data_IF_971471311357
#
_entry.id   IF_971471311357
#
_cell.length_a   1.000
_cell.length_b   1.000
_cell.length_c   1.000
_cell.angle_alpha   90.00
_cell.angle_beta   90.00
_cell.angle_gamma   90.00
#
_symmetry.space_group_name_H-M   'P 1'
#
loop_
_entity.id
_entity.type
_entity.pdbx_description
1 polymer ?
#
# COMPACT_ATOMS: atom_id res chain seq x y z
N UNK A 1 0.46 -1.93 -15.33
CA UNK A 1 -0.94 -0.92 -15.75
C UNK A 1 -1.19 -2.12 -16.58
N UNK A 2 -2.45 -2.79 -16.54
CA UNK A 2 -3.46 -3.69 -17.90
C UNK A 2 -3.49 -2.81 -19.21
N UNK A 3 -3.39 -3.15 -20.27
CA UNK A 3 -3.53 -2.21 -21.27
C UNK A 3 -5.74 -1.94 -21.00
N UNK A 4 -6.50 -2.74 -20.25
CA UNK A 4 -7.59 -1.80 -19.61
C UNK A 4 -7.40 -1.20 -18.75
N UNK A 5 -6.76 -0.77 -17.76
CA UNK A 5 -6.57 0.49 -16.75
C UNK A 5 -5.74 1.61 -17.92
N UNK A 6 -4.67 1.71 -18.48
CA UNK A 6 -4.51 2.63 -19.59
C UNK A 6 -5.88 2.87 -20.64
N UNK A 7 -6.51 2.34 -20.91
CA UNK A 7 -7.64 2.90 -21.66
C UNK A 7 -8.99 3.33 -20.69
N UNK A 8 -9.11 3.06 -19.58
CA UNK A 8 -9.67 3.73 -18.32
C UNK A 8 -9.36 5.48 -18.27
N UNK A 9 -8.11 5.21 -18.15
CA UNK A 9 -7.51 6.41 -17.68
C UNK A 9 -7.16 7.40 -18.96
N UNK A 10 -6.93 6.87 -20.11
CA UNK A 10 -7.48 7.91 -21.37
C UNK A 10 -9.22 8.25 -21.61
N UNK A 11 -9.91 7.72 -21.32
CA UNK A 11 -10.89 8.05 -21.52
C UNK A 11 -11.32 9.00 -20.40
N UNK A 12 -11.14 8.76 -19.12
CA UNK A 12 -11.36 9.48 -17.56
C UNK A 12 -10.68 11.09 -17.88
N UNK A 13 -9.77 10.91 -18.22
CA UNK A 13 -8.65 12.29 -18.84
C UNK A 13 -9.71 12.79 -19.93
N UNK A 14 -10.19 12.44 -21.34
CA UNK A 14 -10.63 13.30 -22.01
C UNK A 14 -12.30 13.42 -21.14
N UNK A 15 -12.49 12.98 -20.54
CA UNK A 15 -14.10 13.73 -19.60
C UNK A 15 -13.93 14.72 -19.13
N UNK A 16 -12.75 14.45 -17.73
CA UNK A 16 -12.49 15.33 -17.32
C UNK A 16 -11.91 16.56 -18.19
N UNK A 17 -10.99 16.46 -19.33
CA UNK A 17 -10.92 17.50 -19.79
C UNK A 17 -11.23 18.51 -20.86
N UNK A 18 -13.13 17.88 -20.99
CA UNK A 18 -14.39 18.11 -21.90
C UNK A 18 -15.17 18.76 -20.84
N UNK A 19 -15.54 18.47 -19.99
CA UNK A 19 -16.24 18.72 -18.51
C UNK A 19 -15.50 20.30 -18.38
N UNK A 20 -14.26 20.22 -17.65
CA UNK A 20 -13.32 21.62 -17.62
C UNK A 20 -13.70 22.68 -18.72
N UNK A 21 -13.56 22.12 -20.16
CA UNK A 21 -13.87 23.31 -21.46
C UNK A 21 -14.94 23.97 -21.04
N UNK A 22 -15.76 23.20 -21.47
CA UNK A 22 -17.42 23.49 -21.17
C UNK A 22 -17.70 24.72 -20.32
N UNK A 23 -17.01 24.15 -19.06
CA UNK A 23 -17.44 25.64 -18.14
C UNK A 23 -16.49 26.38 -18.00
N UNK A 24 -15.36 26.26 -18.62
CA UNK A 24 -14.38 27.84 -18.76
C UNK A 24 -14.84 28.41 -19.97
N UNK A 25 -15.31 28.08 -21.48
CA UNK A 25 -16.22 28.92 -22.16
C UNK A 25 -16.97 30.03 -21.72
N UNK A 26 -17.91 30.00 -20.87
CA UNK A 26 -18.41 31.05 -19.90
C UNK A 26 -17.75 31.91 -19.36
N UNK A 27 -16.55 31.41 -18.82
CA UNK A 27 -15.67 32.52 -18.13
C UNK A 27 -14.14 33.23 -18.97
N UNK A 28 -14.83 33.99 -19.93
CA UNK A 28 -14.38 34.09 -21.03
C UNK A 28 -13.29 35.62 -20.92
N UNK A 29 -12.55 35.82 -20.19
CA UNK A 29 -11.58 36.60 -20.36
C UNK A 29 -10.38 36.73 -19.37
N UNK A 30 -9.81 35.31 -18.81
CA UNK A 30 -8.77 34.84 -18.22
C UNK A 30 -7.61 33.61 -19.22
N UNK A 31 -6.79 34.05 -20.05
CA UNK A 31 -6.57 33.85 -21.21
C UNK A 31 -5.36 32.51 -20.99
N UNK A 32 -4.00 32.73 -20.20
CA UNK A 32 -3.02 31.56 -19.61
C UNK A 32 -3.19 30.87 -18.11
N UNK A 33 -3.91 32.00 -17.37
CA UNK A 33 -4.60 31.80 -15.67
C UNK A 33 -5.68 30.45 -15.93
N UNK A 34 -6.05 30.64 -16.76
CA UNK A 34 -7.56 29.41 -16.71
C UNK A 34 -6.74 28.31 -17.79
N UNK A 35 -6.38 27.83 -18.83
CA UNK A 35 -5.20 27.17 -19.07
C UNK A 35 -4.74 26.51 -17.85
N UNK A 36 -3.85 27.37 -16.81
CA UNK A 36 -3.20 26.95 -15.71
C UNK A 36 -4.21 26.18 -14.87
N UNK A 37 -5.11 27.08 -14.38
CA UNK A 37 -6.44 25.75 -13.76
C UNK A 37 -7.22 25.02 -14.27
N UNK A 38 -7.50 24.86 -15.09
CA UNK A 38 -8.02 23.55 -16.13
C UNK A 38 -7.02 22.54 -15.93
N UNK A 39 -5.45 22.98 -16.10
CA UNK A 39 -4.80 21.63 -15.76
C UNK A 39 -4.70 21.53 -14.23
N UNK A 40 -5.03 22.08 -13.08
CA UNK A 40 -4.85 21.70 -11.90
C UNK A 40 -6.23 20.97 -11.44
N UNK A 41 -7.44 21.00 -12.23
CA UNK A 41 -8.28 20.12 -12.04
C UNK A 41 -8.59 19.20 -12.63
N UNK A 42 -7.88 19.10 -13.48
CA UNK A 42 -7.98 17.83 -14.16
C UNK A 42 -6.82 16.74 -13.69
N UNK A 43 -5.50 17.59 -13.16
CA UNK A 43 -4.52 16.56 -12.16
C UNK A 43 -5.18 16.30 -11.02
N UNK A 44 -5.94 17.27 -10.30
CA UNK A 44 -6.49 16.93 -8.64
C UNK A 44 -7.24 15.55 -9.17
N UNK A 45 -8.56 15.61 -10.31
CA UNK A 45 -9.65 14.37 -10.38
C UNK A 45 -8.72 13.46 -10.95
N UNK A 46 -7.67 13.09 -11.75
CA UNK A 46 -6.80 11.53 -12.28
C UNK A 46 -6.67 11.32 -11.43
N UNK A 47 -5.80 12.50 -9.90
CA UNK A 47 -4.92 11.67 -8.20
C UNK A 47 -5.96 11.07 -7.67
N UNK A 48 -7.47 11.75 -7.35
CA UNK A 48 -8.12 11.50 -6.35
C UNK A 48 -8.66 10.00 -6.84
N UNK A 49 -9.06 9.75 -8.41
CA UNK A 49 -9.19 8.70 -8.56
C UNK A 49 -8.49 7.41 -8.73
N UNK A 50 -7.26 7.90 -9.02
CA UNK A 50 -5.81 7.29 -8.85
C UNK A 50 -5.48 6.22 -7.39
N UNK A 51 -5.81 7.37 -6.73
CA UNK A 51 -5.59 7.15 -4.97
C UNK A 51 -6.99 6.07 -4.43
N UNK A 52 -8.21 6.24 -4.86
CA UNK A 52 -9.36 5.35 -4.61
C UNK A 52 -8.96 4.32 -5.35
N UNK A 53 -7.84 3.84 -6.27
CA UNK A 53 -7.64 2.52 -6.17
C UNK A 53 -8.78 2.36 -7.74
N UNK A 54 -9.22 3.21 -8.49
CA UNK A 54 -10.16 2.65 -10.22
C UNK A 54 -9.34 2.27 -10.58
N UNK A 55 -8.34 2.71 -11.19
CA UNK A 55 -7.20 2.30 -12.66
C UNK A 55 -6.80 0.82 -11.89
N UNK A 56 -6.80 0.22 -10.27
CA UNK A 56 -6.58 -1.19 -10.00
C UNK A 56 -7.61 -1.72 -10.17
N UNK A 57 -8.87 -1.75 -10.04
CA UNK A 57 -9.80 -2.67 -10.22
C UNK A 57 -10.50 -2.44 -11.49
N UNK A 58 -10.97 -3.98 -11.31
CA UNK A 58 -11.53 -4.61 -12.61
C UNK A 58 -12.97 -5.12 -12.46
N UNK A 59 -13.61 -4.82 -11.00
CA UNK A 59 -15.39 -5.08 -11.36
C UNK A 59 -15.63 -3.61 -10.56
N UNK A 60 -16.70 -2.84 -10.99
CA UNK A 60 -17.31 -2.07 -10.20
C UNK A 60 -18.39 -2.60 -9.64
N UNK A 61 -18.51 -2.63 -8.35
CA UNK A 61 -19.41 -3.02 -7.23
C UNK A 61 -20.19 -1.54 -7.07
N UNK A 62 -21.56 -1.84 -6.34
CA UNK A 62 -22.39 -0.81 -6.05
C UNK A 62 -21.48 0.13 -5.04
N UNK A 63 -20.55 -0.71 -3.68
CA UNK A 63 -19.90 0.20 -2.57
C UNK A 63 -18.81 1.09 -4.00
N UNK A 64 -18.78 0.90 -4.98
CA UNK A 64 -17.75 1.37 -5.67
C UNK A 64 -18.21 3.05 -6.23
N UNK A 65 -19.63 3.20 -6.21
CA UNK A 65 -20.43 4.39 -6.45
C UNK A 65 -19.77 4.94 -5.44
N UNK A 66 -20.18 4.68 -4.21
CA UNK A 66 -20.21 5.30 -2.92
C UNK A 66 -18.48 5.87 -3.13
N UNK A 67 -17.59 5.44 -3.35
CA UNK A 67 -16.16 5.75 -3.32
C UNK A 67 -15.85 6.42 -5.17
N UNK A 68 -16.67 6.72 -5.58
CA UNK A 68 -16.67 7.71 -6.67
C UNK A 68 -17.00 8.95 -6.29
N UNK A 69 -18.37 9.19 -5.48
CA UNK A 69 -18.80 10.68 -5.27
C UNK A 69 -17.86 10.91 -4.24
N UNK A 70 -17.36 10.05 -3.32
CA UNK A 70 -16.10 10.62 -2.51
C UNK A 70 -15.06 11.05 -2.96
N UNK A 71 -13.92 10.50 -4.24
CA UNK A 71 -13.39 11.02 -4.45
C UNK A 71 -13.45 12.28 -5.61
N UNK A 72 -14.63 12.27 -5.99
CA UNK A 72 -15.28 13.72 -6.83
C UNK A 72 -15.38 14.80 -5.78
N UNK A 73 -16.14 14.64 -4.77
CA UNK A 73 -16.16 14.94 -3.72
C UNK A 73 -14.95 16.06 -3.30
N UNK A 74 -14.01 15.17 -3.16
CA UNK A 74 -12.59 15.47 -2.12
C UNK A 74 -11.78 16.47 -3.34
N UNK A 75 -12.11 16.48 -4.70
CA UNK A 75 -11.15 16.96 -5.92
C UNK A 75 -12.11 17.84 -5.96
N UNK A 76 -13.46 18.08 -5.76
CA UNK A 76 -13.75 19.64 -5.71
C UNK A 76 -13.99 20.40 -4.82
N UNK A 77 -13.45 19.55 -3.89
CA UNK A 77 -13.08 20.30 -2.47
C UNK A 77 -11.49 20.99 -2.84
N UNK A 78 -11.15 20.28 -2.48
CA UNK A 78 -9.40 20.82 -3.23
C UNK A 78 -9.58 21.82 -4.48
N UNK A 79 -10.34 21.93 -5.45
CA UNK A 79 -10.27 22.94 -6.48
C UNK A 79 -11.07 24.00 -5.59
N UNK A 80 -11.82 23.90 -4.54
CA UNK A 80 -12.13 25.43 -4.58
C UNK A 80 -11.28 25.93 -3.60
N UNK A 81 -10.04 25.87 -3.10
CA UNK A 81 -8.69 26.49 -2.29
C UNK A 81 -8.16 27.77 -3.21
N UNK A 82 -7.84 27.46 -4.36
CA UNK A 82 -7.50 28.12 -5.21
C UNK A 82 -8.33 29.37 -5.64
N UNK A 83 -9.59 28.91 -5.88
CA UNK A 83 -11.20 29.82 -6.62
C UNK A 83 -11.19 30.68 -5.46
N UNK A 84 -11.59 30.17 -4.53
CA UNK A 84 -11.63 31.09 -2.95
C UNK A 84 -10.31 32.28 -2.74
N UNK A 85 -9.47 32.15 -3.33
CA UNK A 85 -8.09 33.04 -3.15
C UNK A 85 -8.47 33.83 -4.63
N UNK A 86 -8.60 33.47 -5.63
CA UNK A 86 -8.63 34.23 -6.62
C UNK A 86 -9.54 34.96 -7.61
N UNK A 87 -11.03 34.22 -7.38
CA UNK A 87 -11.98 34.87 -8.24
C UNK A 87 -13.45 34.25 -7.33
N UNK A 88 -13.37 34.58 -6.05
CA UNK A 88 -14.92 34.10 -5.51
C UNK A 88 -15.74 35.12 -5.73
N UNK A 89 -16.97 34.16 -6.87
CA UNK A 89 -18.41 34.81 -6.79
C UNK A 89 -19.27 33.75 -6.99
N UNK A 90 -20.44 33.69 -6.50
CA UNK A 90 -21.79 32.81 -6.40
C UNK A 90 -21.50 32.01 -7.81
N UNK A 91 -21.29 32.83 -8.69
CA UNK A 91 -21.21 31.72 -10.29
C UNK A 91 -20.31 31.20 -10.29
N UNK A 92 -19.46 31.00 -9.91
CA UNK A 92 -18.18 30.30 -10.03
C UNK A 92 -18.16 28.82 -9.12
N UNK A 93 -18.81 29.32 -7.66
CA UNK A 93 -19.25 28.22 -7.04
C UNK A 93 -20.01 27.36 -7.44
N UNK A 94 -21.50 27.80 -7.78
CA UNK A 94 -22.16 27.11 -8.99
C UNK A 94 -21.69 26.57 -9.95
N UNK A 95 -20.71 26.79 -10.69
CA UNK A 95 -20.22 26.38 -11.80
C UNK A 95 -19.22 25.23 -11.32
N UNK A 96 -18.61 25.01 -10.50
CA UNK A 96 -17.91 24.17 -9.71
C UNK A 96 -18.86 22.75 -9.36
N UNK A 97 -20.12 23.28 -8.79
CA UNK A 97 -20.67 22.28 -8.53
C UNK A 97 -21.61 21.34 -9.55
N UNK A 98 -22.13 22.60 -10.41
CA UNK A 98 -22.32 21.79 -12.11
C UNK A 98 -21.28 20.94 -12.36
N UNK A 99 -19.97 21.48 -12.50
CA UNK A 99 -18.97 20.53 -12.91
C UNK A 99 -18.59 18.97 -12.17
N UNK A 100 -18.54 19.39 -11.12
CA UNK A 100 -18.33 18.16 -10.19
C UNK A 100 -19.75 16.80 -10.20
N UNK A 101 -20.87 17.58 -10.66
CA UNK A 101 -22.15 16.88 -11.09
C UNK A 101 -22.60 15.93 -12.49
N UNK A 102 -21.46 16.59 -13.42
CA UNK A 102 -21.30 16.40 -14.72
C UNK A 102 -20.10 14.77 -14.87
N UNK A 103 -18.99 15.56 -14.26
CA UNK A 103 -18.18 14.58 -14.15
C UNK A 103 -18.55 13.10 -13.38
N UNK A 104 -18.83 13.12 -12.25
CA UNK A 104 -19.39 12.57 -11.37
C UNK A 104 -20.52 11.49 -12.26
N UNK A 105 -21.14 11.90 -12.97
CA UNK A 105 -22.45 11.27 -14.33
C UNK A 105 -22.07 10.79 -14.97
N UNK A 106 -21.01 10.98 -16.23
CA UNK A 106 -20.03 10.77 -17.26
C UNK A 106 -19.37 9.79 -16.71
N UNK A 107 -18.71 9.99 -15.76
CA UNK A 107 -17.61 8.49 -14.67
C UNK A 107 -18.57 7.13 -15.02
N UNK A 108 -19.66 7.95 -13.68
CA UNK A 108 -20.48 6.33 -13.73
C UNK A 108 -20.77 5.66 -14.66
N UNK A 109 -21.74 6.40 -15.79
CA UNK A 109 -22.15 5.90 -16.97
C UNK A 109 -21.31 5.16 -17.74
N UNK A 110 -19.87 5.71 -17.63
CA UNK A 110 -18.53 5.23 -18.37
C UNK A 110 -18.30 3.83 -17.64
N UNK A 111 -18.03 3.64 -16.23
CA UNK A 111 -18.00 2.65 -15.51
C UNK A 111 -19.08 1.23 -15.38
N UNK A 112 -20.68 2.14 -15.61
CA UNK A 112 -21.34 1.32 -15.90
C UNK A 112 -21.38 0.11 -17.90
N UNK A 113 -21.46 0.94 -18.48
CA UNK A 113 -21.11 0.57 -20.10
C UNK A 113 -19.43 -0.29 -19.91
N UNK A 114 -18.18 -0.42 -19.21
CA UNK A 114 -17.59 -0.98 -18.69
C UNK A 114 -17.91 -2.10 -18.14
N UNK A 115 -18.72 -2.18 -17.31
CA UNK A 115 -19.29 -3.31 -16.66
C UNK A 115 -19.77 -4.33 -17.14
N UNK A 116 -20.76 -3.68 -18.43
CA UNK A 116 -21.85 -4.22 -19.30
C UNK A 116 -20.83 -5.15 -20.02
N UNK A 117 -19.72 -4.46 -20.46
CA UNK A 117 -18.91 -5.19 -21.76
C UNK A 117 -18.10 -6.14 -21.01
N UNK A 118 -17.38 -5.84 -19.72
CA UNK A 118 -16.45 -6.80 -18.57
C UNK A 118 -17.12 -7.99 -18.17
N UNK A 119 -19.12 -8.16 -18.02
CA UNK A 119 -19.37 -9.12 -17.46
C UNK A 119 -19.57 -10.48 -18.28
N UNK A 120 -18.59 -10.40 -19.44
CA UNK A 120 -18.27 -11.78 -19.90
C UNK A 120 -17.52 -12.37 -19.13
N UNK A 121 -18.11 -12.98 -18.64
CA UNK A 121 -17.43 -14.36 -17.59
C UNK A 121 -16.18 -13.95 -17.78
N UNK A 122 -15.35 -13.86 -16.65
CA UNK A 122 -13.95 -14.71 -16.05
C UNK A 122 -14.30 -15.88 -15.87
N UNK A 123 -13.62 -15.79 -16.81
CA UNK A 123 -13.01 -17.54 -17.20
C UNK A 123 -12.03 -17.67 -16.30
N UNK A 124 -12.68 -18.56 -15.06
CA UNK A 124 -11.43 -18.82 -14.17
C UNK A 124 -10.05 -19.34 -14.77
N UNK A 125 -8.87 -19.18 -14.19
CA UNK A 125 -8.02 -19.37 -15.12
C UNK A 125 -7.25 -20.60 -14.01
N UNK A 126 -7.06 -21.67 -14.90
CA UNK A 126 -6.53 -22.57 -14.07
C UNK A 126 -5.17 -22.45 -13.71
N UNK A 127 -4.80 -23.19 -12.66
CA UNK A 127 -3.49 -23.40 -11.96
C UNK A 127 -3.41 -24.35 -11.71
N UNK A 128 -0.95 -24.50 -12.17
CA UNK A 128 -1.09 -25.80 -11.60
C UNK A 128 0.44 -25.90 -11.11
N UNK A 129 0.14 -26.27 -10.21
CA UNK A 129 1.61 -25.76 -8.77
C UNK A 129 2.19 -27.32 -9.02
N UNK A 130 3.51 -26.95 -9.28
CA UNK A 130 4.76 -27.96 -9.33
C UNK A 130 5.31 -28.03 -8.16
N UNK A 131 5.66 -29.00 -7.01
CA UNK A 131 5.44 -29.44 -6.05
C UNK A 131 4.50 -29.07 -5.24
N UNK A 132 4.32 -30.29 -4.12
CA UNK A 132 2.87 -30.56 -2.79
C UNK A 132 3.78 -29.91 -1.95
N UNK A 133 4.69 -29.51 -1.39
CA UNK A 133 5.47 -29.69 -0.63
C UNK A 133 4.95 -28.20 -0.04
N UNK A 134 5.70 -27.99 1.48
CA UNK A 134 5.12 -26.49 2.48
C UNK A 134 4.62 -25.64 1.32
N UNK A 135 6.01 -24.97 0.62
CA UNK A 135 5.60 -23.92 -0.35
C UNK A 135 4.56 -24.11 -1.28
N UNK A 136 4.39 -25.15 -1.93
CA UNK A 136 2.86 -25.56 -2.70
C UNK A 136 1.66 -25.22 -2.34
N UNK A 137 1.86 -26.04 -0.64
CA UNK A 137 0.65 -26.18 0.33
C UNK A 137 0.18 -24.41 0.34
N UNK A 138 1.27 -23.45 1.27
CA UNK A 138 0.83 -22.21 1.12
C UNK A 138 0.52 -21.26 0.28
N UNK A 139 1.18 -21.79 -1.27
CA UNK A 139 0.90 -20.58 -2.23
C UNK A 139 -0.56 -20.97 -2.82
N UNK A 140 -0.88 -22.23 -2.64
CA UNK A 140 -2.46 -22.92 -2.66
C UNK A 140 -3.36 -22.01 -2.11
N UNK A 141 -2.98 -22.01 -0.81
CA UNK A 141 -4.10 -21.91 0.13
C UNK A 141 -4.04 -20.00 -0.16
N UNK A 142 -3.24 -19.55 0.04
CA UNK A 142 -2.95 -17.92 -0.39
C UNK A 142 -3.94 -17.90 -1.83
N UNK A 143 -4.12 -18.57 -2.33
CA UNK A 143 -4.89 -18.01 -3.76
C UNK A 143 -6.49 -18.79 -3.53
N UNK A 144 -6.90 -19.54 -2.77
CA UNK A 144 -8.05 -19.84 -1.95
C UNK A 144 -8.51 -19.16 -1.23
N UNK A 145 -8.15 -18.03 -0.25
CA UNK A 145 -8.40 -16.88 0.20
C UNK A 145 -8.54 -16.01 -0.41
N UNK A 146 -7.96 -15.86 -1.90
CA UNK A 146 -8.27 -14.64 -2.68
C UNK A 146 -9.09 -14.87 -4.08
N UNK A 147 -10.67 -15.27 -3.79
CA UNK A 147 -11.43 -15.98 -5.21
C UNK A 147 -11.35 -14.31 -5.95
N UNK A 148 -11.02 -13.42 -5.55
CA UNK A 148 -11.16 -12.19 -6.46
C UNK A 148 -10.09 -12.04 -7.63
N UNK A 149 -8.98 -12.90 -7.35
CA UNK A 149 -8.02 -13.08 -8.38
C UNK A 149 -8.32 -13.98 -9.86
N UNK A 150 -9.28 -14.63 -9.57
CA UNK A 150 -9.96 -15.48 -10.90
C UNK A 150 -9.47 -16.74 -11.41
N UNK A 151 -8.66 -16.94 -9.90
CA UNK A 151 -7.64 -18.12 -10.25
C UNK A 151 -8.14 -19.27 -9.51
N UNK A 152 -8.05 -20.76 -10.37
CA UNK A 152 -8.69 -21.95 -9.62
C UNK A 152 -7.05 -22.84 -9.47
N UNK A 153 -6.67 -23.04 -8.40
CA UNK A 153 -5.71 -24.51 -8.45
C UNK A 153 -6.62 -25.74 -9.10
N UNK A 154 -5.82 -26.49 -10.08
CA UNK A 154 -6.28 -27.65 -10.13
C UNK A 154 -5.96 -28.79 -9.60
N UNK A 155 -4.38 -28.59 -9.10
CA UNK A 155 -3.93 -30.10 -8.57
C UNK A 155 -2.15 -29.37 -8.53
N UNK A 156 -1.44 -30.50 -8.03
CA UNK A 156 -0.12 -30.24 -7.75
C UNK A 156 0.04 -31.32 -8.32
N UNK A 157 1.88 -30.94 -9.15
CA UNK A 157 2.61 -31.94 -9.77
C UNK A 157 3.92 -32.65 -8.18
N UNK A 158 4.11 -33.46 -7.95
CA UNK A 158 5.25 -33.87 -7.10
C UNK A 158 5.62 -35.13 -7.25
N UNK A 159 6.93 -35.34 -7.43
CA UNK A 159 7.94 -36.36 -8.08
C UNK A 159 8.25 -37.25 -6.46
N UNK A 160 7.67 -37.01 -5.39
CA UNK A 160 7.98 -37.48 -4.42
C UNK A 160 6.88 -38.25 -4.06
N UNK A 161 6.82 -39.10 -3.63
CA UNK A 161 5.81 -40.39 -3.44
C UNK A 161 5.49 -40.23 -1.61
N UNK A 162 5.81 -39.68 -0.92
CA UNK A 162 5.71 -39.49 0.61
C UNK A 162 4.74 -38.32 0.55
N UNK A 163 5.03 -37.25 -0.58
CA UNK A 163 3.83 -36.19 -0.80
C UNK A 163 2.45 -36.38 -0.78
N UNK A 164 2.41 -37.68 -1.22
CA UNK A 164 1.24 -38.24 -1.94
C UNK A 164 0.26 -38.07 -0.60
N UNK A 165 0.60 -39.18 0.16
CA UNK A 165 -0.28 -39.73 1.13
C UNK A 165 -0.33 -38.94 2.28
N UNK A 166 -0.18 -37.47 1.94
CA UNK A 166 -1.06 -36.21 2.65
C UNK A 166 -2.79 -36.21 2.78
N UNK A 167 -3.08 -37.19 3.66
CA UNK A 167 -4.96 -37.26 3.44
C UNK A 167 -5.70 -36.10 3.50
N UNK A 168 -4.87 -35.10 4.04
CA UNK A 168 -5.48 -33.34 4.54
C UNK A 168 -5.53 -32.36 3.51
N UNK A 169 -4.97 -32.72 2.37
CA UNK A 169 -5.09 -31.63 0.96
C UNK A 169 -6.26 -31.93 0.68
N UNK A 170 -6.69 -30.79 0.68
CA UNK A 170 -8.68 -30.29 -0.15
C UNK A 170 -7.94 -30.49 -1.83
N UNK A 171 -6.74 -30.26 -2.07
CA UNK A 171 -6.17 -30.53 -3.66
C UNK A 171 -5.70 -31.21 -3.96
N UNK A 172 -6.00 -32.14 -5.06
CA UNK A 172 -5.16 -33.50 -5.63
C UNK A 172 -3.97 -33.31 -6.08
N UNK A 173 -2.91 -34.49 -6.24
CA UNK A 173 -2.05 -34.44 -7.04
C UNK A 173 -2.31 -35.24 -8.12
N UNK A 174 -1.93 -34.38 -9.31
CA UNK A 174 -2.43 -35.11 -10.63
C UNK A 174 -1.53 -36.03 -11.31
N UNK A 175 -0.10 -36.07 -11.14
CA UNK A 175 0.75 -37.30 -11.56
C UNK A 175 2.47 -36.17 -11.10
N UNK A 176 3.15 -37.27 -11.61
CA UNK A 176 4.50 -36.75 -11.79
C UNK A 176 5.02 -35.41 -13.01
N UNK A 177 6.05 -34.88 -12.32
CA UNK A 177 6.37 -33.86 -12.90
C UNK A 177 6.93 -34.23 -14.69
N UNK A 178 6.98 -35.27 -14.77
CA UNK A 178 6.85 -35.98 -16.05
C UNK A 178 5.85 -36.11 -17.14
N UNK A 179 4.60 -35.65 -16.34
CA UNK A 179 3.60 -35.68 -17.13
C UNK A 179 2.64 -34.25 -17.00
N UNK A 180 3.83 -33.60 -16.94
CA UNK A 180 3.02 -32.14 -16.85
C UNK A 180 2.47 -31.46 -18.18
N UNK A 181 2.69 -31.71 -19.21
CA UNK A 181 2.28 -31.78 -20.49
C UNK A 181 0.93 -32.05 -20.76
N UNK A 182 0.80 -33.72 -20.78
CA UNK A 182 -1.17 -33.92 -20.50
C UNK A 182 -1.90 -33.01 -19.46
N UNK A 183 -1.11 -33.39 -17.81
CA UNK A 183 -2.13 -32.74 -17.19
C UNK A 183 -2.51 -31.20 -17.99
N UNK A 184 -1.47 -30.49 -18.56
CA UNK A 184 -1.65 -28.95 -18.74
C UNK A 184 -2.95 -29.15 -20.08
N UNK A 185 -2.99 -29.92 -20.60
CA UNK A 185 -3.90 -30.01 -21.90
C UNK A 185 -5.11 -30.48 -21.73
N UNK A 186 -5.41 -31.38 -20.50
CA UNK A 186 -6.43 -32.11 -19.64
C UNK A 186 -6.88 -30.89 -19.06
N UNK A 187 -6.23 -30.13 -18.26
CA UNK A 187 -7.03 -29.23 -17.41
C UNK A 187 -7.40 -27.90 -17.99
N UNK A 188 -6.83 -27.67 -19.15
CA UNK A 188 -7.24 -26.25 -19.49
C UNK A 188 -6.39 -25.02 -18.73
N UNK A 189 -5.09 -25.64 -18.16
CA UNK A 189 -4.09 -24.48 -17.49
C UNK A 189 -3.57 -23.71 -18.36
N UNK A 190 -3.36 -22.19 -17.47
CA UNK A 190 -3.22 -21.03 -17.81
C UNK A 190 -1.93 -20.53 -17.21
N UNK A 191 -1.55 -21.07 -15.98
CA UNK A 191 -0.45 -20.74 -15.38
C UNK A 191 -0.24 -22.03 -14.56
N UNK A 192 1.24 -21.66 -14.54
CA UNK A 192 2.46 -22.71 -14.01
C UNK A 192 2.80 -22.33 -12.52
N UNK A 193 2.98 -22.63 -11.95
CA UNK A 193 3.52 -22.23 -10.29
C UNK A 193 4.56 -23.54 -9.94
N UNK A 194 6.03 -23.11 -9.84
CA UNK A 194 7.18 -23.52 -9.57
C UNK A 194 7.46 -23.18 -7.96
N UNK A 195 7.42 -24.49 -7.29
CA UNK A 195 7.33 -24.34 -5.69
C UNK A 195 8.56 -25.70 -5.02
N UNK A 196 8.73 -25.66 -5.47
CA UNK A 196 10.02 -26.85 -5.62
C UNK A 196 11.58 -25.97 -5.02
N UNK A 197 11.89 -26.82 -3.79
CA UNK A 197 12.90 -26.18 -2.81
C UNK A 197 14.62 -26.08 -3.67
N UNK A 198 14.74 -27.25 -4.42
CA UNK A 198 15.86 -27.53 -4.87
C UNK A 198 16.14 -26.78 -6.05
N UNK A 199 17.56 -26.70 -6.58
CA UNK A 199 18.03 -26.33 -7.84
C UNK A 199 16.88 -27.22 -8.89
N UNK A 200 16.46 -26.24 -9.57
CA UNK A 200 15.35 -26.58 -10.88
C UNK A 200 16.59 -27.78 -11.58
N UNK A 201 16.22 -28.89 -11.51
CA UNK A 201 16.65 -30.09 -12.74
C UNK A 201 16.46 -29.47 -13.93
N UNK A 202 17.53 -29.31 -14.87
CA UNK A 202 17.12 -29.17 -16.87
C UNK A 202 15.83 -30.30 -16.76
N UNK A 203 16.06 -31.18 -16.30
CA UNK A 203 14.63 -31.92 -17.13
C UNK A 203 13.51 -31.40 -16.44
N UNK A 204 12.92 -31.10 -15.14
CA UNK A 204 11.75 -30.33 -15.17
C UNK A 204 11.58 -29.33 -15.80
N UNK A 205 12.57 -28.11 -15.97
CA UNK A 205 12.30 -26.83 -16.97
C UNK A 205 12.21 -27.72 -18.32
N UNK A 206 12.67 -29.01 -18.71
CA UNK A 206 12.52 -28.86 -20.21
C UNK A 206 11.20 -29.05 -20.18
N UNK A 207 10.39 -29.99 -19.43
CA UNK A 207 9.28 -30.72 -19.79
C UNK A 207 8.10 -29.45 -19.56
N UNK A 208 8.46 -28.13 -18.45
CA UNK A 208 7.48 -27.50 -18.42
C UNK A 208 7.92 -26.43 -20.00
N UNK A 209 8.60 -26.11 -20.61
CA UNK A 209 9.03 -25.47 -21.20
C UNK A 209 8.16 -25.94 -22.72
N UNK A 210 7.83 -27.48 -22.79
CA UNK A 210 7.06 -27.98 -23.68
C UNK A 210 5.45 -27.43 -23.18
N UNK A 211 5.01 -26.98 -22.35
CA UNK A 211 3.94 -26.27 -22.12
C UNK A 211 3.67 -24.67 -22.74
N UNK A 212 4.64 -23.78 -23.15
CA UNK A 212 4.89 -22.78 -23.22
C UNK A 212 4.14 -22.43 -24.53
N UNK A 213 4.53 -23.62 -26.05
CA UNK A 213 3.67 -23.23 -26.79
C UNK A 213 1.77 -23.52 -27.00
N UNK A 214 1.77 -23.85 -25.81
CA UNK A 214 0.23 -23.68 -25.24
C UNK A 214 -0.44 -22.54 -24.69
N UNK A 215 0.81 -21.08 -24.73
CA UNK A 215 0.05 -19.89 -24.28
C UNK A 215 -0.08 -19.78 -22.92
N UNK A 216 0.49 -21.22 -21.80
CA UNK A 216 0.78 -21.36 -20.22
C UNK A 216 1.83 -20.46 -20.23
N UNK A 217 1.49 -19.54 -19.16
CA UNK A 217 2.65 -18.72 -18.29
C UNK A 217 3.47 -19.55 -17.38
N UNK A 218 4.73 -19.62 -16.81
CA UNK A 218 5.40 -19.77 -15.93
C UNK A 218 5.53 -19.49 -14.68
N UNK A 219 5.88 -19.40 -13.82
CA UNK A 219 6.45 -18.09 -12.37
C UNK A 219 6.44 -19.16 -11.71
N UNK A 220 7.60 -18.45 -10.63
CA UNK A 220 8.29 -18.72 -9.43
C UNK A 220 7.75 -18.83 -8.64
N UNK A 221 7.38 -19.72 -7.38
CA UNK A 221 6.68 -19.38 -6.13
C UNK A 221 6.93 -18.17 -5.98
N UNK A 222 8.12 -17.81 -5.60
CA UNK A 222 8.14 -16.35 -4.17
C UNK A 222 7.78 -15.25 -5.47
N UNK A 223 8.15 -15.32 -6.91
CA UNK A 223 8.26 -13.92 -7.53
C UNK A 223 6.26 -13.94 -7.31
N UNK A 224 5.54 -14.74 -7.95
CA UNK A 224 4.20 -15.02 -8.07
C UNK A 224 3.33 -14.59 -6.06
N UNK A 225 3.88 -15.02 -5.34
CA UNK A 225 3.66 -14.40 -3.96
C UNK A 225 3.68 -13.04 -3.89
N UNK A 226 4.93 -12.97 -4.19
CA UNK A 226 5.30 -11.08 -4.03
C UNK A 226 3.92 -10.22 -4.84
N UNK A 227 3.97 -10.46 -6.12
CA UNK A 227 2.82 -10.59 -6.80
C UNK A 227 1.58 -10.29 -6.46
N UNK A 228 1.04 -11.24 -5.75
CA UNK A 228 -0.49 -11.20 -5.04
C UNK A 228 -0.60 -10.91 -4.02
N UNK A 229 0.21 -10.72 -3.18
CA UNK A 229 0.24 -10.67 -1.50
C UNK A 229 0.75 -9.05 -1.35
N UNK A 230 1.63 -8.66 -2.01
CA UNK A 230 2.06 -7.25 -1.62
C UNK A 230 3.28 -7.64 -0.52
N UNK A 231 3.79 -8.39 -0.46
CA UNK A 231 5.00 -9.00 0.67
C UNK A 231 5.83 -9.75 0.01
N UNK A 232 6.83 -10.29 0.93
CA UNK A 232 8.08 -10.57 0.66
C UNK A 232 7.61 -11.85 1.10
N UNK A 233 8.40 -12.88 0.66
CA UNK A 233 8.31 -14.72 1.38
C UNK A 233 9.51 -15.09 1.98
N UNK A 234 10.05 -14.74 3.11
CA UNK A 234 11.11 -14.91 4.29
C UNK A 234 11.65 -16.20 3.68
N UNK A 235 11.02 -17.13 4.02
CA UNK A 235 11.91 -18.75 4.26
C UNK A 235 12.05 -18.80 2.70
N UNK A 236 12.17 -17.82 1.76
CA UNK A 236 12.82 -18.24 0.22
C UNK A 236 14.10 -17.18 0.32
N UNK A 237 14.67 -16.32 1.12
CA UNK A 237 15.27 -15.56 0.75
C UNK A 237 16.75 -15.95 0.91
N UNK A 238 17.25 -15.69 -0.05
CA UNK A 238 18.65 -15.86 -0.17
C UNK A 238 19.74 -14.52 0.01
N UNK A 239 20.88 -14.96 0.01
CA UNK A 239 21.77 -13.84 0.25
C UNK A 239 21.94 -12.93 -0.97
N UNK A 240 21.95 -13.65 -2.01
CA UNK A 240 22.20 -13.76 -3.39
C UNK A 240 20.81 -12.58 -3.80
N UNK A 241 19.88 -12.76 -2.78
CA UNK A 241 18.13 -11.73 -3.33
C UNK A 241 18.95 -10.43 -2.86
N UNK A 242 19.21 -10.02 -1.43
CA UNK A 242 19.47 -9.48 -0.68
C UNK A 242 20.74 -8.60 -1.29
N UNK A 243 21.95 -9.06 -2.22
CA UNK A 243 22.33 -8.29 -3.15
C UNK A 243 21.58 -7.10 -4.28
N UNK A 244 20.75 -8.31 -4.85
CA UNK A 244 20.37 -7.52 -6.00
C UNK A 244 19.31 -6.27 -5.27
N UNK A 245 18.36 -6.60 -4.23
CA UNK A 245 17.43 -5.62 -3.63
C UNK A 245 18.14 -4.24 -3.20
N UNK A 246 19.52 -4.65 -2.80
CA UNK A 246 20.23 -3.22 -2.46
C UNK A 246 20.95 -2.62 -3.68
N UNK A 247 21.61 -3.55 -4.57
CA UNK A 247 22.15 -2.92 -5.60
C UNK A 247 20.96 -2.35 -6.45
N UNK A 248 20.67 -0.85 -6.40
CA UNK A 248 19.73 -0.15 -7.73
C UNK A 248 20.88 0.42 -8.75
N UNK A 249 20.88 0.64 -9.82
CA UNK A 249 21.84 1.57 -10.38
C UNK A 249 21.41 3.16 -10.05
N UNK A 250 20.26 3.34 -10.16
CA UNK A 250 19.47 4.71 -9.20
C UNK A 250 19.53 5.26 -8.09
N UNK A 251 20.00 4.56 -7.44
CA UNK A 251 19.66 4.28 -5.53
C UNK A 251 19.99 6.00 -5.39
N UNK A 252 20.81 6.35 -5.65
CA UNK A 252 21.81 8.06 -5.41
C UNK A 252 20.30 8.96 -5.69
N UNK A 253 20.53 9.04 -6.88
CA UNK A 253 19.51 10.04 -7.07
C UNK A 253 17.87 9.97 -6.45
N UNK A 254 17.11 8.96 -6.61
CA UNK A 254 16.10 8.27 -5.45
C UNK A 254 16.43 9.13 -4.35
N UNK A 255 17.46 8.58 -3.59
CA UNK A 255 17.98 9.21 -2.22
C UNK A 255 17.78 10.80 -1.91
N UNK A 256 18.60 11.11 -3.34
CA UNK A 256 18.38 12.50 -2.85
C UNK A 256 16.72 13.41 -3.11
N UNK A 257 16.20 13.15 -4.23
CA UNK A 257 14.95 13.44 -4.77
C UNK A 257 13.87 13.12 -3.39
N UNK A 258 13.88 11.86 -2.91
CA UNK A 258 13.36 11.06 -1.76
C UNK A 258 13.61 12.41 -0.74
N UNK A 259 14.61 12.48 -0.08
CA UNK A 259 15.40 13.36 1.01
C UNK A 259 14.29 14.45 0.88
N UNK A 260 15.03 15.43 -0.56
CA UNK A 260 13.92 16.60 -0.91
C UNK A 260 12.70 16.68 -0.50
N UNK A 261 11.62 15.87 -1.22
CA UNK A 261 10.89 15.57 -0.86
C UNK A 261 9.83 15.54 0.58
N UNK A 262 10.83 14.31 1.65
CA UNK A 262 10.34 14.64 2.85
C UNK A 262 10.65 15.63 3.72
N UNK A 263 11.63 16.77 3.30
CA UNK A 263 11.87 18.12 3.48
C UNK A 263 10.74 18.79 3.45
N UNK A 264 10.14 19.08 2.26
CA UNK A 264 8.92 19.43 1.78
C UNK A 264 7.78 19.22 2.26
N UNK A 265 7.53 18.03 2.64
CA UNK A 265 6.52 17.23 3.01
C UNK A 265 6.23 17.77 4.83
N UNK A 266 7.24 17.61 5.19
CA UNK A 266 7.30 17.50 6.80
C UNK A 266 6.99 19.23 7.14
N UNK A 267 7.68 20.16 6.02
CA UNK A 267 7.12 21.58 6.09
C UNK A 267 5.70 21.81 6.01
N UNK A 268 5.78 20.90 4.86
CA UNK A 268 4.33 21.76 4.63
C UNK A 268 2.88 20.99 5.70
N UNK A 269 3.20 20.25 6.20
CA UNK A 269 2.54 18.73 7.37
C UNK A 269 2.70 19.54 8.80
N UNK A 270 3.49 20.48 9.20
CA UNK A 270 3.58 20.80 10.16
C UNK A 270 3.32 22.36 10.19
N UNK A 271 3.13 23.06 8.94
CA UNK A 271 2.16 24.66 9.09
C UNK A 271 0.87 24.28 8.95
N UNK A 272 0.40 23.10 8.10
CA UNK A 272 -0.83 22.94 7.72
C UNK A 272 -1.40 22.25 9.27
N UNK A 273 -0.96 21.67 10.18
CA UNK A 273 -1.05 20.83 11.54
C UNK A 273 -0.98 21.64 12.56
N UNK A 274 -0.31 23.02 12.40
CA UNK A 274 0.21 23.58 13.35
C UNK A 274 -0.98 24.39 14.60
N UNK A 275 -1.91 24.42 14.36
CA UNK A 275 -3.41 25.06 14.78
C UNK A 275 -3.69 24.24 15.65
N UNK A 276 -3.64 22.68 15.22
CA UNK A 276 -4.42 21.70 15.75
C UNK A 276 -2.97 20.86 16.77
N UNK A 277 -1.96 20.95 16.36
CA UNK A 277 -0.45 20.83 17.24
C UNK A 277 -0.43 21.45 18.68
N UNK A 278 -1.07 23.26 18.01
CA UNK A 278 -0.93 24.37 19.78
C UNK A 278 -2.35 23.35 20.33
N UNK A 279 -3.61 23.19 19.66
CA UNK A 279 -4.83 22.77 20.46
C UNK A 279 -3.94 21.62 21.63
N UNK A 280 -3.64 20.50 21.22
CA UNK A 280 -2.85 19.31 21.18
C UNK A 280 -1.98 19.45 22.65
N UNK A 281 -1.38 20.47 22.46
CA UNK A 281 -0.23 21.08 23.24
C UNK A 281 -0.78 21.50 24.91
N UNK A 282 -1.84 22.54 24.33
CA UNK A 282 -2.30 22.58 25.45
C UNK A 282 -3.14 22.00 25.85
N UNK A 283 -3.97 21.18 25.21
CA UNK A 283 -5.15 20.03 26.31
C UNK A 283 -4.23 19.12 27.12
N UNK A 284 -3.21 18.86 26.25
CA UNK A 284 -2.12 18.17 26.76
C UNK A 284 -1.60 18.63 28.32
N UNK A 285 -1.30 20.01 28.65
CA UNK A 285 -0.52 20.81 29.33
C UNK A 285 -1.88 20.79 30.50
N UNK A 286 -2.57 21.59 29.96
CA UNK A 286 -4.22 21.46 31.01
C UNK A 286 -4.72 20.20 32.02
N UNK A 287 -4.22 18.88 30.88
CA UNK A 287 -4.69 17.83 31.54
C UNK A 287 -3.71 17.40 32.57
N UNK A 288 -2.50 17.70 32.87
CA UNK A 288 -1.93 16.54 33.89
C UNK A 288 -0.61 17.96 34.40
N UNK A 289 -0.66 18.68 33.56
CA UNK A 289 0.45 20.06 33.63
C UNK A 289 1.98 19.60 33.51
N UNK A 290 2.24 18.44 33.25
CA UNK A 290 3.65 18.14 32.73
C UNK A 290 4.26 18.40 31.83
N UNK A 291 5.24 17.39 31.21
CA UNK A 291 5.93 18.00 30.31
C UNK A 291 5.02 17.48 28.70
N UNK A 292 5.19 18.50 27.69
CA UNK A 292 4.02 17.94 26.56
C UNK A 292 4.57 17.03 25.21
N UNK A 293 5.79 16.97 25.19
CA UNK A 293 6.69 15.97 24.38
C UNK A 293 7.05 15.02 24.92
N UNK A 294 6.83 14.12 24.58
CA UNK A 294 7.38 12.61 24.99
C UNK A 294 8.40 11.82 24.23
N UNK A 295 9.89 11.67 24.31
CA UNK A 295 10.67 11.02 23.96
C UNK A 295 11.42 9.53 24.01
N UNK A 296 11.17 8.84 23.19
CA UNK A 296 11.71 7.40 23.40
C UNK A 296 12.64 6.56 22.19
N UNK A 297 13.71 6.30 22.97
CA UNK A 297 14.71 5.56 21.58
C UNK A 297 14.34 4.23 20.22
N UNK A 298 14.00 4.67 19.90
CA UNK A 298 13.87 3.93 18.83
C UNK A 298 15.45 3.63 17.58
N UNK A 299 15.38 2.54 16.61
CA UNK A 299 16.16 2.05 16.16
C UNK A 299 15.95 2.95 14.88
N UNK A 300 17.26 3.38 14.32
CA UNK A 300 17.14 4.46 13.00
C UNK A 300 18.21 3.43 11.80
N UNK A 301 18.29 4.29 10.51
CA UNK A 301 19.10 4.06 9.70
C UNK A 301 20.32 2.76 10.06
N UNK A 302 20.54 1.97 9.51
CA UNK A 302 21.53 1.07 9.89
C UNK A 302 21.85 0.74 11.29
N UNK A 303 20.49 0.52 11.72
CA UNK A 303 20.57 0.27 13.42
C UNK A 303 21.35 1.23 14.02
N UNK A 304 20.84 2.51 14.18
CA UNK A 304 21.78 3.71 14.59
C UNK A 304 20.61 3.82 15.51
N UNK A 305 20.47 4.11 17.09
CA UNK A 305 19.29 4.42 17.81
C UNK A 305 19.11 6.28 17.61
N UNK A 306 18.09 6.84 17.61
CA UNK A 306 17.71 7.51 17.81
C UNK A 306 16.62 8.26 18.98
N UNK A 307 16.17 9.18 19.20
CA UNK A 307 15.12 9.93 19.98
C UNK A 307 13.70 10.49 19.40
N UNK A 308 12.99 9.61 19.38
CA UNK A 308 11.59 9.50 18.28
C UNK A 308 10.40 10.61 19.38
N UNK A 309 10.20 11.71 18.77
CA UNK A 309 9.41 13.13 19.37
C UNK A 309 7.88 12.60 19.27
N UNK A 310 7.31 12.46 20.51
CA UNK A 310 5.61 12.54 20.40
C UNK A 310 4.86 13.41 21.10
N UNK A 311 3.82 13.67 21.20
CA UNK A 311 3.08 14.13 22.21
C UNK A 311 2.50 13.02 23.14
N UNK A 312 3.21 13.89 24.55
CA UNK A 312 2.86 13.05 25.43
C UNK A 312 1.29 12.69 25.45
N UNK A 313 0.81 11.08 25.75
CA UNK A 313 -0.84 11.10 25.56
C UNK A 313 -0.95 10.24 26.73
N UNK A 314 -0.33 9.97 27.60
CA UNK A 314 -0.70 8.86 29.11
C UNK A 314 0.31 9.78 30.41
N UNK A 315 -0.74 9.79 31.47
CA UNK A 315 -0.19 10.72 32.72
C UNK A 315 1.04 10.33 33.14
N UNK A 316 1.71 11.25 33.63
CA UNK A 316 3.30 11.45 33.62
C UNK A 316 4.14 9.74 34.82
N UNK A 317 2.80 9.15 35.96
CA UNK A 317 3.35 8.85 36.65
C UNK A 317 2.68 7.13 35.95
N UNK A 318 2.39 7.08 34.80
CA UNK A 318 2.18 5.59 34.65
C UNK A 318 3.30 5.49 33.59
N UNK A 319 4.21 6.23 32.95
CA UNK A 319 5.09 6.49 31.50
C UNK A 319 6.28 5.26 32.17
N UNK A 320 6.66 4.11 32.23
CA UNK A 320 7.97 3.91 32.66
C UNK A 320 8.30 3.24 30.88
N UNK A 321 9.86 3.51 31.18
CA UNK A 321 10.28 3.64 30.08
C UNK A 321 10.48 1.88 29.73
N UNK A 322 10.31 0.95 30.17
CA UNK A 322 9.32 -0.39 29.82
C UNK A 322 8.20 -0.64 29.30
N UNK A 323 7.57 0.56 28.99
CA UNK A 323 6.11 0.37 28.11
C UNK A 323 6.25 0.77 26.73
N UNK A 324 5.94 -0.65 26.31
CA UNK A 324 5.92 -0.93 24.61
C UNK A 324 4.35 -0.79 24.31
N UNK A 325 3.86 0.02 23.16
CA UNK A 325 2.61 0.26 22.69
C UNK A 325 2.64 -0.57 21.53
N UNK A 326 3.31 -0.62 21.13
CA UNK A 326 3.68 -2.27 19.69
C UNK A 326 3.50 -3.61 20.57
N UNK A 327 4.08 -3.55 22.13
CA UNK A 327 4.07 -5.13 22.39
C UNK A 327 2.69 -5.33 23.39
N UNK A 328 2.57 -4.43 23.88
CA UNK A 328 1.18 -4.40 24.59
C UNK A 328 0.00 -3.94 24.07
N UNK A 329 -1.28 -4.73 23.93
CA UNK A 329 -2.52 -4.19 23.42
C UNK A 329 -3.41 -3.24 23.99
N UNK A 330 -2.62 -1.73 23.54
CA UNK A 330 -3.05 -0.53 24.16
C UNK A 330 -4.29 -0.55 24.24
N UNK A 331 -5.56 -1.20 25.22
CA UNK A 331 -6.85 -0.69 24.87
C UNK A 331 -6.96 0.67 24.62
N UNK A 332 -8.59 0.93 24.08
CA UNK A 332 -9.18 2.57 23.49
C UNK A 332 -9.18 2.65 25.14
N UNK A 333 -9.80 1.98 26.53
CA UNK A 333 -10.05 2.37 27.75
C UNK A 333 -9.02 2.29 28.69
N UNK A 334 -7.59 1.97 28.10
CA UNK A 334 -6.66 2.24 28.55
C UNK A 334 -6.53 3.14 29.83
N UNK A 335 -6.46 2.99 31.26
CA UNK A 335 -7.14 4.28 32.36
C UNK A 335 -5.44 5.01 32.50
N UNK A 336 -4.49 4.91 31.84
CA UNK A 336 -3.39 5.35 31.57
C UNK A 336 -3.54 6.58 31.09
N UNK A 337 -4.24 6.45 30.10
CA UNK A 337 -4.48 7.62 28.42
C UNK A 337 -5.50 8.90 29.02
N UNK A 338 -4.45 9.63 29.00
CA UNK A 338 -5.46 11.24 29.70
C UNK A 338 -6.67 10.99 28.51
N UNK A 339 -7.96 11.40 29.53
CA UNK A 339 -9.70 11.49 28.29
C UNK A 339 -9.44 11.90 26.83
N UNK A 340 -8.80 13.34 26.96
CA UNK A 340 -8.51 14.71 25.83
C UNK A 340 -7.60 13.56 25.00
N UNK A 341 -6.77 12.91 25.32
CA UNK A 341 -5.77 12.23 24.55
C UNK A 341 -5.81 11.29 23.53
N UNK A 342 -7.18 10.33 24.12
CA UNK A 342 -7.79 9.68 23.33
C UNK A 342 -8.10 9.74 21.64
N UNK A 343 -8.55 11.01 21.55
CA UNK A 343 -8.96 11.72 20.17
C UNK A 343 -7.57 11.60 19.45
N UNK A 344 -6.44 12.39 20.43
CA UNK A 344 -5.09 12.71 19.85
C UNK A 344 -4.66 11.44 18.92
N UNK A 345 -4.83 10.17 19.86
CA UNK A 345 -4.30 9.35 19.67
C UNK A 345 -5.29 8.03 18.01
N UNK A 346 -6.14 8.45 18.61
CA UNK A 346 -7.31 7.53 17.79
C UNK A 346 -7.14 8.23 16.08
N UNK A 347 -6.73 9.89 15.97
CA UNK A 347 -6.07 10.64 14.70
C UNK A 347 -4.60 10.54 14.33
N UNK A 348 -4.01 9.60 15.12
CA UNK A 348 -2.72 9.74 15.37
C UNK A 348 -1.99 11.00 15.01
N UNK A 349 -2.66 12.28 15.84
CA UNK A 349 -1.97 13.46 16.18
C UNK A 349 -0.95 13.83 17.29
N UNK A 350 -0.49 13.30 17.97
CA UNK A 350 0.37 12.33 18.50
C UNK A 350 1.76 12.18 18.35
N UNK A 351 1.45 11.52 17.10
CA UNK A 351 3.01 11.45 16.23
C UNK A 351 3.35 12.78 15.06
N UNK A 352 2.60 14.09 14.83
CA UNK A 352 3.24 14.91 14.80
C UNK A 352 4.09 15.66 15.11
N UNK A 353 5.20 15.34 15.92
CA UNK A 353 6.03 15.92 16.10
C UNK A 353 7.34 14.93 15.77
N UNK A 354 6.75 13.81 15.00
CA UNK A 354 8.53 13.75 14.08
C UNK A 354 8.41 13.98 12.83
N UNK A 355 7.79 14.91 12.54
CA UNK A 355 8.30 15.91 11.61
C UNK A 355 9.37 16.10 11.42
N UNK A 356 9.74 16.62 13.38
CA UNK A 356 10.99 17.27 13.60
C UNK A 356 12.19 16.01 13.28
N UNK A 357 12.15 14.69 13.64
CA UNK A 357 12.85 13.95 13.14
C UNK A 357 12.94 13.51 12.00
N UNK A 358 12.05 13.63 11.33
CA UNK A 358 12.23 13.70 9.45
C UNK A 358 13.21 14.70 9.32
N UNK A 359 13.13 16.33 9.48
CA UNK A 359 13.82 17.41 9.65
C UNK A 359 15.14 17.04 9.90
N UNK A 360 15.31 16.47 11.16
CA UNK A 360 16.56 16.11 11.35
C UNK A 360 17.64 14.86 10.23
N UNK A 361 16.76 14.31 9.65
CA UNK A 361 17.04 13.29 8.81
C UNK A 361 17.33 11.88 9.41
N UNK A 362 16.70 11.39 10.66
CA UNK A 362 16.74 10.25 11.50
C UNK A 362 15.83 10.00 10.93
N UNK A 363 14.46 10.70 11.05
CA UNK A 363 13.27 9.24 9.76
C UNK A 363 13.01 9.82 8.61
N UNK A 364 12.01 9.19 7.67
CA UNK A 364 11.51 9.44 6.52
C UNK A 364 9.75 9.48 6.69
N UNK A 365 9.38 10.25 5.69
CA UNK A 365 8.01 10.38 5.79
C UNK A 365 7.29 9.00 5.40
N UNK A 366 7.83 8.13 4.28
CA UNK A 366 7.55 7.08 4.58
C UNK A 366 8.68 6.11 4.51
N UNK A 367 8.15 4.68 4.97
CA UNK A 367 9.50 3.93 5.67
C UNK A 367 9.01 2.75 6.52
N UNK A 368 9.82 2.01 7.05
CA UNK A 368 9.59 1.06 7.77
C UNK A 368 9.01 1.31 9.07
N UNK A 369 8.26 1.06 9.79
CA UNK A 369 8.05 1.80 11.49
C UNK A 369 9.08 1.81 12.31
N UNK A 370 9.88 2.66 12.77
CA UNK A 370 10.61 1.99 13.70
C UNK A 370 10.56 1.47 15.10
N UNK A 371 11.48 0.41 15.43
CA UNK A 371 11.24 -0.31 16.80
C UNK A 371 11.83 -0.09 17.70
N UNK A 372 11.61 -0.72 19.14
CA UNK A 372 12.31 -0.30 20.37
C UNK A 372 13.74 -1.01 19.77
N UNK A 373 14.65 -0.58 20.60
CA UNK A 373 16.06 -1.13 21.01
C UNK A 373 15.88 -2.36 21.27
N UNK A 374 15.08 -2.91 22.31
CA UNK A 374 14.96 -3.93 22.70
C UNK A 374 14.31 -5.21 22.05
N UNK A 375 13.18 -4.80 21.38
CA UNK A 375 12.40 -5.21 20.29
C UNK A 375 12.97 -5.84 19.04
N UNK A 376 14.43 -4.64 19.05
CA UNK A 376 14.84 -4.80 17.92
C UNK A 376 15.81 -6.30 17.65
N UNK A 377 16.82 -6.03 18.96
CA UNK A 377 17.95 -7.33 19.19
C UNK A 377 17.05 -8.52 19.26
N UNK A 378 15.56 -8.70 19.93
CA UNK A 378 15.48 -9.80 20.60
C UNK A 378 14.67 -10.45 18.97
N UNK A 379 14.46 -9.60 18.44
CA UNK A 379 13.75 -10.35 17.48
C UNK A 379 14.95 -10.30 15.81
N UNK A 380 16.12 -9.55 15.92
CA UNK A 380 17.36 -9.78 15.46
C UNK A 380 17.89 -11.04 15.80
N UNK A 381 17.75 -11.89 16.65
CA UNK A 381 18.16 -13.04 17.43
C UNK A 381 17.73 -14.53 16.70
N UNK A 382 16.12 -13.82 16.44
CA UNK A 382 14.99 -14.75 16.06
C UNK A 382 15.00 -15.16 14.68
N UNK A 383 14.74 -13.64 14.20
CA UNK A 383 14.23 -13.67 12.97
C UNK A 383 15.49 -13.51 11.77
N UNK A 384 15.50 -13.94 11.13
CA UNK A 384 16.91 -13.61 10.01
C UNK A 384 16.49 -12.93 9.25
N UNK A 385 17.74 -11.91 9.09
CA UNK A 385 17.58 -10.74 8.46
C UNK A 385 16.96 -9.46 8.61
N UNK A 386 16.47 -9.54 10.02
CA UNK A 386 15.70 -9.01 10.80
C UNK A 386 16.25 -7.10 10.37
N UNK A 387 17.29 -7.48 10.35
CA UNK A 387 18.43 -5.73 10.33
C UNK A 387 18.31 -5.18 8.84
N UNK A 388 17.75 -6.10 7.80
CA UNK A 388 17.70 -5.59 6.53
C UNK A 388 16.34 -4.60 6.49
N UNK A 389 15.65 -4.60 7.19
CA UNK A 389 14.90 -3.51 7.30
C UNK A 389 15.28 -1.82 7.72
N UNK A 390 16.23 -1.89 8.41
CA UNK A 390 17.15 -0.56 8.65
C UNK A 390 18.12 -0.30 8.07
N UNK A 391 18.25 -0.70 6.91
CA UNK A 391 18.79 -0.26 5.67
C UNK A 391 18.47 1.01 5.20
N UNK A 392 17.44 1.76 5.26
CA UNK A 392 16.51 2.74 4.69
C UNK A 392 16.36 3.07 6.32
N UNK A 393 16.06 5.12 5.94
CA UNK A 393 15.70 5.65 7.35
C UNK A 393 14.20 5.04 7.79
N UNK A 394 13.92 4.73 9.07
CA UNK A 394 12.51 4.66 9.17
C UNK A 394 11.50 5.60 9.03
N UNK A 395 10.49 5.42 8.94
CA UNK A 395 9.23 6.43 8.20
C UNK A 395 8.18 6.64 9.07
N UNK A 396 7.86 7.40 9.25
CA UNK A 396 6.52 8.28 9.90
C UNK A 396 4.71 7.16 9.59
N UNK A 397 5.02 7.07 8.47
CA UNK A 397 4.30 5.98 7.87
C UNK A 397 4.67 4.73 6.75
N UNK A 398 4.89 3.61 7.31
CA UNK A 398 4.92 2.34 6.11
C UNK A 398 4.18 1.29 5.44
N UNK A 399 4.54 1.01 4.76
CA UNK A 399 3.44 0.14 3.54
C UNK A 399 3.20 -0.76 4.47
N UNK A 400 3.47 -1.85 5.58
CA UNK A 400 3.17 -2.26 6.68
C UNK A 400 1.50 -1.58 7.30
N UNK A 401 1.81 -0.77 7.72
CA UNK A 401 0.68 -0.38 8.55
C UNK A 401 -0.51 0.40 7.07
N UNK A 402 -0.20 0.14 5.83
CA UNK A 402 -1.12 0.65 5.33
C UNK A 402 -1.92 -0.86 5.36
N UNK A 403 -1.05 -1.80 5.14
CA UNK A 403 -2.12 -3.02 4.65
C UNK A 403 -2.79 -3.69 5.75
N UNK A 404 -1.55 -3.85 7.22
CA UNK A 404 -2.08 -4.73 8.27
C UNK A 404 -1.98 -3.63 9.51
N UNK A 405 -2.74 -3.55 10.58
CA UNK A 405 -2.81 -3.05 11.68
C UNK A 405 -1.92 -2.95 12.94
N UNK A 406 -1.64 -4.59 13.25
CA UNK A 406 -1.13 -5.48 14.20
C UNK A 406 -0.46 -7.11 13.55
N UNK A 407 0.83 -6.77 12.52
CA UNK A 407 1.32 -8.13 11.98
C UNK A 407 1.84 -8.38 13.40
N UNK A 408 2.27 -10.16 13.64
CA UNK A 408 3.22 -10.34 14.06
C UNK A 408 5.06 -9.85 12.87
N UNK A 409 5.94 -9.95 14.19
CA UNK A 409 7.90 -9.62 13.24
C UNK A 409 7.79 -9.73 12.58
N UNK A 410 7.30 -11.32 11.82
CA UNK A 410 8.04 -12.12 10.56
C UNK A 410 6.95 -10.99 9.51
N UNK A 411 5.76 -11.05 9.92
CA UNK A 411 4.87 -10.37 8.51
C UNK A 411 5.47 -8.97 8.57
N UNK A 412 5.79 -8.60 9.71
CA UNK A 412 6.14 -6.97 9.50
C UNK A 412 7.53 -7.09 8.70
N UNK A 413 8.43 -7.45 8.82
CA UNK A 413 9.57 -7.68 7.79
C UNK A 413 8.88 -8.09 6.56
N UNK A 414 8.13 -8.86 6.16
CA UNK A 414 7.82 -9.15 4.67
C UNK A 414 7.25 -7.63 3.89
N UNK A 415 6.75 -7.39 5.08
CA UNK A 415 5.78 -5.59 4.09
C UNK A 415 7.30 -5.16 3.86
N UNK A 416 8.01 -5.00 5.33
CA UNK A 416 9.20 -3.88 5.27
C UNK A 416 10.23 -4.32 3.50
N UNK A 417 10.58 -5.37 4.05
CA UNK A 417 11.42 -5.99 2.51
C UNK A 417 10.99 -5.75 1.31
N UNK A 418 9.63 -5.76 1.00
CA UNK A 418 8.71 -5.43 0.09
C UNK A 418 8.74 -3.83 -0.44
N UNK A 419 8.42 -3.58 0.20
CA UNK A 419 8.85 -1.69 0.63
C UNK A 419 10.32 -1.31 0.01
N UNK A 420 11.06 -2.06 0.56
CA UNK A 420 12.55 -1.37 0.64
C UNK A 420 13.12 -2.20 -0.71
N UNK A 421 12.49 -3.14 -1.36
CA UNK A 421 12.60 -3.79 -3.04
C UNK A 421 11.96 -3.03 -4.19
N UNK A 422 10.66 -2.45 -3.59
CA UNK A 422 9.86 -1.49 -4.86
C UNK A 422 9.65 -0.54 -4.54
N UNK A 423 10.34 0.46 -3.95
CA UNK A 423 9.85 1.74 -3.58
C UNK A 423 10.62 2.39 -4.58
N UNK A 424 9.73 3.77 -4.76
CA UNK A 424 10.03 4.38 -6.06
C UNK A 424 8.87 6.00 -5.55
N UNK A 425 9.07 6.94 -6.23
CA UNK A 425 8.65 8.53 -5.46
C UNK A 425 6.92 8.39 -5.79
N UNK A 426 6.59 7.87 -7.08
CA UNK A 426 5.32 7.48 -6.93
C UNK A 426 4.33 7.19 -6.61
N UNK A 427 5.17 5.60 -6.01
CA UNK A 427 4.24 4.73 -5.02
C UNK A 427 4.66 4.81 -3.78
N UNK A 428 5.71 6.01 -3.24
CA UNK A 428 5.61 6.27 -1.90
C UNK A 428 4.71 7.42 -1.43
N UNK A 429 4.01 8.32 -2.78
CA UNK A 429 2.78 9.38 -2.68
C UNK A 429 1.83 8.48 -2.55
N UNK A 430 1.64 7.32 -3.19
CA UNK A 430 0.61 6.64 -3.28
C UNK A 430 0.36 5.94 -1.94
N UNK A 431 1.60 5.60 -0.86
CA UNK A 431 1.35 4.85 0.83
C UNK A 431 0.70 5.96 1.64
N UNK A 432 1.73 7.14 0.89
CA UNK A 432 1.13 8.32 2.08
C UNK A 432 -0.38 8.22 1.89
N UNK A 433 -0.73 8.67 0.59
CA UNK A 433 -2.29 8.96 0.68
C UNK A 433 -3.33 7.67 1.03
N UNK A 434 -2.71 6.75 0.77
CA UNK A 434 -3.62 5.29 1.56
C UNK A 434 -3.87 5.64 3.12
N UNK A 435 -2.51 6.07 3.36
CA UNK A 435 -2.14 5.96 4.96
C UNK A 435 -3.28 7.16 5.71
N UNK A 436 -3.16 8.27 5.12
CA UNK A 436 -4.45 9.28 5.60
C UNK A 436 -5.45 8.99 5.01
N UNK A 437 -5.72 8.29 4.06
CA UNK A 437 -7.47 7.49 4.24
C UNK A 437 -7.83 6.67 5.23
N UNK A 438 -6.65 5.52 5.72
CA UNK A 438 -6.73 4.68 6.22
C UNK A 438 -6.89 5.37 7.93
N UNK A 439 -6.17 6.46 8.26
CA UNK A 439 -6.40 7.07 9.76
C UNK A 439 -7.95 7.96 9.70
N UNK A 440 -8.06 8.54 8.68
CA UNK A 440 -9.75 9.43 8.58
C UNK A 440 -10.79 8.83 8.91
N UNK A 441 -10.36 7.46 8.23
CA UNK A 441 -11.41 6.10 8.23
C UNK A 441 -11.72 5.52 9.55
N UNK A 442 -10.85 6.06 10.25
CA UNK A 442 -10.71 5.10 11.78
C UNK A 442 -10.34 3.55 11.80
N UNK A 443 -10.08 3.25 10.92
CA UNK A 443 -9.52 1.18 10.90
C UNK A 443 -7.62 1.36 10.89
N UNK A 444 -7.66 2.20 11.38
CA UNK A 444 -6.31 2.05 12.04
C UNK A 444 -6.26 1.92 13.85
N UNK A 445 -6.39 1.00 14.02
CA UNK A 445 -6.71 0.28 15.22
C UNK A 445 -6.06 -1.68 15.36
#
# INVERSE_FOLDING_TARGET
MQKSSVFMLIVDVLIIALAALTNFTIIVDFGAKLLALALFFLIVFIATLYFKGFYAKQDFKLKDVYYLFEAISVATAICTIPLLLFAFNVVTALLLIWNAVCVFTLLLIERVIIKLFTNCKKKQKNILIVGAGQDGKVIAEEIQTRPELGLKVVGFLDDNMNTIEDEDSTIPILGLTCDSEAVIKDNNVKLVIIAVKSRMDSAILTDLVKGIPLGVKVWRMPKFYEKITKKYFISKMTVNWLFYACVRKKALLFAYIKRFCDIIASILIMILTSPLAIIAALGIKFSDFGPVFYTQTRMGKFGRPFKMIKFRTMYQDTVTEDFDEDVNEVTSNDKRIMPFCRILRKFHIDELPQMINVLRGEMSIIGPRPVREEVYYENKERIPFWECRNWVRPGWCGWQQVKVCEPQAEERLEYDLYYIKHRNTLWEFAILVQYVIKVLSGKCK
#
